data_IF_970449845224
#
_entry.id   IF_970449845224
#
_cell.length_a   1.000
_cell.length_b   1.000
_cell.length_c   1.000
_cell.angle_alpha   90.00
_cell.angle_beta   90.00
_cell.angle_gamma   90.00
#
_symmetry.space_group_name_H-M   'P 1'
#
loop_
_entity.id
_entity.type
_entity.pdbx_description
1 polymer ?
#
# COMPACT_ATOMS: atom_id res chain seq x y z
N UNK A 1 11.01 37.55 -75.25
CA UNK A 1 9.83 38.12 -75.00
C UNK A 1 8.82 37.05 -74.13
N UNK A 2 8.62 37.14 -73.23
CA UNK A 2 7.20 37.09 -72.41
C UNK A 2 6.42 35.39 -72.77
N UNK A 3 6.72 34.39 -71.79
CA UNK A 3 5.39 33.82 -71.30
C UNK A 3 4.65 32.77 -71.77
N UNK A 4 4.12 31.94 -70.68
CA UNK A 4 3.53 31.20 -70.13
C UNK A 4 3.23 29.86 -70.15
N UNK A 5 3.53 29.36 -68.77
CA UNK A 5 3.48 28.31 -67.67
C UNK A 5 2.39 27.32 -68.24
N UNK A 6 2.19 26.30 -67.45
CA UNK A 6 1.11 25.49 -66.90
C UNK A 6 1.28 24.06 -66.52
N UNK A 7 1.44 23.46 -65.83
CA UNK A 7 1.13 22.57 -64.56
C UNK A 7 0.72 20.95 -65.39
N UNK A 8 0.28 19.59 -64.68
CA UNK A 8 1.39 18.77 -63.82
C UNK A 8 1.01 17.47 -64.37
N UNK A 9 1.74 16.55 -63.41
CA UNK A 9 1.48 15.62 -62.16
C UNK A 9 2.25 14.30 -62.91
N UNK A 10 2.66 13.87 -61.52
CA UNK A 10 3.21 12.62 -61.27
C UNK A 10 3.88 12.02 -61.45
N UNK A 11 5.17 11.44 -61.05
CA UNK A 11 6.22 10.80 -60.94
C UNK A 11 6.46 10.41 -59.12
N UNK A 12 6.04 9.32 -58.73
CA UNK A 12 6.89 8.94 -57.63
C UNK A 12 8.02 8.23 -57.62
N UNK A 13 9.36 9.08 -56.66
CA UNK A 13 10.07 8.56 -56.23
C UNK A 13 11.02 9.25 -56.06
N UNK A 14 11.84 9.10 -54.73
CA UNK A 14 13.09 9.04 -54.29
C UNK A 14 13.17 11.43 -54.04
N UNK A 15 13.03 11.56 -52.97
CA UNK A 15 14.83 12.12 -52.36
C UNK A 15 14.53 11.87 -50.75
N UNK A 16 15.06 11.48 -50.36
CA UNK A 16 16.13 12.07 -49.14
C UNK A 16 16.41 13.67 -49.18
N UNK A 17 16.42 14.18 -48.03
CA UNK A 17 17.30 15.45 -47.88
C UNK A 17 16.14 16.82 -47.35
N UNK A 18 15.49 16.95 -46.24
CA UNK A 18 15.37 18.26 -45.74
C UNK A 18 14.99 17.32 -44.43
N UNK A 19 15.51 17.32 -43.10
CA UNK A 19 16.30 18.34 -42.46
C UNK A 19 15.85 20.01 -42.48
N UNK A 20 14.38 20.31 -42.18
CA UNK A 20 14.40 21.43 -40.61
C UNK A 20 12.82 21.22 -39.89
N UNK A 21 12.60 21.24 -38.79
CA UNK A 21 11.56 21.51 -38.08
C UNK A 21 10.62 19.82 -37.70
N UNK A 22 10.82 19.84 -36.12
CA UNK A 22 10.11 18.77 -35.48
C UNK A 22 11.16 17.82 -34.79
N UNK A 23 11.89 18.29 -33.90
CA UNK A 23 12.04 17.60 -32.82
C UNK A 23 11.35 17.12 -31.68
N UNK A 24 10.54 16.14 -31.98
CA UNK A 24 9.36 15.77 -31.01
C UNK A 24 10.70 15.00 -29.91
N UNK A 25 10.69 15.27 -29.18
CA UNK A 25 11.28 15.13 -28.19
C UNK A 25 10.06 13.86 -27.40
N UNK A 26 10.33 12.34 -27.89
CA UNK A 26 9.46 11.74 -27.22
C UNK A 26 9.67 12.04 -25.82
N UNK A 27 9.16 12.33 -25.33
CA UNK A 27 8.61 12.70 -23.94
C UNK A 27 8.80 11.46 -22.94
N UNK A 28 9.92 10.95 -22.68
CA UNK A 28 9.53 9.80 -22.07
C UNK A 28 9.37 10.64 -20.17
N UNK A 29 7.89 10.19 -20.28
CA UNK A 29 7.85 10.54 -18.95
C UNK A 29 8.48 10.17 -17.88
N UNK A 30 9.15 11.16 -17.01
CA UNK A 30 9.88 10.56 -15.63
C UNK A 30 9.05 9.90 -15.12
N UNK A 31 8.28 8.44 -15.04
CA UNK A 31 8.06 7.86 -13.37
C UNK A 31 8.08 8.51 -12.48
N UNK A 32 7.59 8.99 -11.97
CA UNK A 32 7.91 9.80 -10.95
C UNK A 32 8.49 9.03 -9.81
N UNK A 33 9.71 8.94 -9.40
CA UNK A 33 10.02 7.98 -8.65
C UNK A 33 9.16 8.28 -7.59
N UNK A 34 8.57 6.90 -6.99
CA UNK A 34 7.87 7.15 -5.88
C UNK A 34 8.31 6.99 -4.76
N UNK A 35 8.68 7.78 -3.65
CA UNK A 35 9.08 7.44 -2.34
C UNK A 35 8.66 6.18 -1.60
N UNK A 36 9.93 5.53 -1.02
CA UNK A 36 9.52 3.90 -0.53
C UNK A 36 8.57 4.16 0.71
N UNK A 37 7.43 3.68 0.48
CA UNK A 37 6.74 3.57 1.96
C UNK A 37 7.13 2.74 3.22
N UNK A 38 7.71 3.56 4.18
CA UNK A 38 8.20 3.23 5.26
C UNK A 38 7.85 3.17 6.85
N UNK A 39 7.86 3.07 7.91
CA UNK A 39 7.64 2.74 8.95
C UNK A 39 7.85 4.60 9.32
N UNK A 40 7.17 5.37 9.99
CA UNK A 40 7.38 6.57 10.39
C UNK A 40 8.07 7.09 11.30
N UNK A 41 8.95 7.32 11.87
CA UNK A 41 9.53 7.54 13.25
C UNK A 41 8.43 8.65 13.70
N UNK A 42 8.07 9.32 13.12
CA UNK A 42 7.40 10.88 14.15
C UNK A 42 5.95 10.62 13.84
N UNK A 43 4.98 9.21 13.67
CA UNK A 43 4.10 8.99 13.69
C UNK A 43 4.50 7.38 14.48
N UNK A 44 5.01 6.98 15.99
CA UNK A 44 5.52 6.29 16.48
C UNK A 44 4.67 6.36 17.87
N UNK A 45 4.65 5.38 18.94
CA UNK A 45 4.53 5.31 20.03
C UNK A 45 5.61 5.08 20.86
N UNK A 46 5.99 5.81 22.37
CA UNK A 46 6.41 6.39 23.18
C UNK A 46 7.86 4.85 23.09
N UNK A 47 7.54 3.66 23.29
CA UNK A 47 8.23 2.64 23.57
C UNK A 47 8.17 2.25 22.24
N UNK A 48 7.95 2.52 21.14
CA UNK A 48 8.10 1.86 20.08
C UNK A 48 9.62 1.91 19.14
N UNK A 49 10.47 0.94 19.02
CA UNK A 49 11.32 1.15 17.90
C UNK A 49 11.34 0.66 16.60
N UNK A 50 12.06 1.91 15.42
CA UNK A 50 12.08 1.39 14.34
C UNK A 50 13.41 1.14 14.14
N UNK A 51 13.88 -0.35 13.42
CA UNK A 51 15.02 -0.92 12.97
C UNK A 51 14.97 -1.27 11.48
N UNK A 52 16.09 -1.52 11.18
CA UNK A 52 16.19 -1.92 9.83
C UNK A 52 15.29 -1.64 8.25
N UNK A 53 16.09 -0.03 8.74
CA UNK A 53 15.95 1.16 7.79
C UNK A 53 14.28 1.46 7.73
N UNK A 54 13.48 1.83 8.45
CA UNK A 54 12.25 2.01 8.40
C UNK A 54 11.47 0.72 8.55
N UNK A 55 12.03 -0.95 8.05
CA UNK A 55 11.06 -1.95 7.58
C UNK A 55 10.85 -2.64 8.73
N UNK A 56 11.26 -2.21 10.49
CA UNK A 56 11.43 -3.13 11.05
C UNK A 56 10.75 -2.32 12.27
N UNK A 57 9.74 -3.42 13.26
CA UNK A 57 9.01 -2.71 14.38
C UNK A 57 9.06 -3.25 15.53
N UNK A 58 9.54 -3.04 16.50
CA UNK A 58 9.96 -3.90 17.74
C UNK A 58 9.38 -3.19 19.07
N UNK A 59 9.05 -3.33 20.21
CA UNK A 59 8.88 -2.50 21.43
C UNK A 59 7.39 -2.80 21.05
N UNK A 60 6.57 -1.88 22.30
CA UNK A 60 5.49 -1.68 22.90
C UNK A 60 4.50 -0.09 22.21
N UNK A 61 3.60 -0.66 21.40
CA UNK A 61 3.00 0.99 21.46
C UNK A 61 2.64 0.39 19.37
N UNK A 62 1.90 1.37 18.80
CA UNK A 62 2.04 1.49 17.08
C UNK A 62 3.22 2.49 16.24
N UNK A 63 2.64 2.15 15.42
CA UNK A 63 3.49 2.77 13.98
C UNK A 63 2.67 3.20 13.12
N UNK A 64 2.68 4.29 12.52
CA UNK A 64 1.78 4.62 11.05
C UNK A 64 3.17 4.12 10.04
N UNK A 65 2.58 4.26 8.98
CA UNK A 65 3.39 4.41 7.67
C UNK A 65 3.51 5.70 7.23
N UNK A 66 4.93 6.49 6.43
CA UNK A 66 5.13 7.58 5.97
C UNK A 66 3.90 8.35 4.91
N UNK A 67 3.55 7.30 4.21
CA UNK A 67 2.51 7.92 3.23
C UNK A 67 1.06 7.29 3.26
N UNK A 68 0.00 8.11 3.38
CA UNK A 68 -1.32 8.20 3.48
C UNK A 68 -1.77 6.73 2.07
N UNK A 69 -3.19 6.34 2.34
CA UNK A 69 -3.93 5.50 1.25
C UNK A 69 -4.55 6.74 0.58
N UNK A 70 -4.10 7.03 -0.35
CA UNK A 70 -4.60 8.40 -1.01
C UNK A 70 -5.72 7.75 -2.78
N UNK A 71 -4.97 6.40 -2.73
CA UNK A 71 -5.09 5.39 -3.82
C UNK A 71 -6.57 5.10 -4.04
N UNK A 72 -7.51 4.54 -4.82
CA UNK A 72 -8.68 4.11 -5.08
C UNK A 72 -8.45 2.88 -4.82
N UNK A 73 -7.69 2.10 -4.64
CA UNK A 73 -7.11 0.57 -4.09
C UNK A 73 -5.71 0.70 -3.68
N UNK A 74 -5.59 0.28 -2.45
CA UNK A 74 -4.07 0.18 -1.78
C UNK A 74 -4.19 -1.52 -1.45
N UNK A 75 -2.51 -1.86 -1.67
CA UNK A 75 -2.25 -2.72 -1.21
C UNK A 75 -0.94 -2.84 -0.24
N UNK A 76 -0.65 -3.88 1.00
CA UNK A 76 0.83 -3.92 1.58
C UNK A 76 0.67 -5.10 2.66
N UNK A 77 1.48 -5.43 2.56
CA UNK A 77 2.01 -6.76 2.96
C UNK A 77 2.81 -6.35 4.66
N UNK A 78 2.50 -7.48 5.44
CA UNK A 78 2.79 -7.21 6.71
C UNK A 78 3.39 -9.04 6.97
N UNK A 79 5.00 -9.47 7.18
CA UNK A 79 5.54 -10.60 7.14
C UNK A 79 5.57 -11.19 9.38
N UNK A 80 4.98 -12.05 9.42
CA UNK A 80 4.97 -11.84 11.27
C UNK A 80 6.40 -13.14 11.23
N UNK A 81 7.25 -12.17 12.38
CA UNK A 81 8.69 -12.99 12.48
C UNK A 81 8.35 -13.01 14.02
N UNK A 82 7.74 -12.76 14.81
CA UNK A 82 7.62 -13.28 16.60
C UNK A 82 6.31 -13.72 16.89
N UNK A 83 5.58 -14.29 17.29
CA UNK A 83 4.23 -14.28 17.73
C UNK A 83 3.98 -13.70 18.83
N UNK A 84 2.56 -12.91 19.43
CA UNK A 84 2.70 -12.06 20.27
C UNK A 84 1.21 -11.19 20.09
N UNK A 85 1.30 -10.30 20.93
CA UNK A 85 0.46 -9.40 20.64
C UNK A 85 0.66 -8.39 19.72
N UNK A 86 0.01 -8.59 18.92
CA UNK A 86 -0.13 -7.33 17.49
C UNK A 86 -1.35 -6.76 16.79
N UNK A 87 -1.16 -6.28 15.82
CA UNK A 87 -2.59 -5.90 14.69
C UNK A 87 -2.06 -5.09 13.47
N UNK A 88 -2.40 -5.25 12.47
CA UNK A 88 -1.90 -4.74 11.10
C UNK A 88 -3.37 -4.06 10.59
N UNK A 89 -3.46 -2.56 9.82
CA UNK A 89 -4.74 -2.53 9.28
C UNK A 89 -4.77 -0.57 9.20
N UNK A 90 -5.74 -0.72 8.93
CA UNK A 90 -5.19 1.33 8.97
C UNK A 90 -5.72 2.03 9.57
N UNK A 91 -5.20 3.12 10.16
CA UNK A 91 -5.81 4.41 10.70
C UNK A 91 -5.20 5.78 10.43
N UNK A 92 -5.87 6.64 10.87
CA UNK A 92 -5.73 7.76 10.64
C UNK A 92 -4.81 8.43 11.50
N UNK A 93 -4.49 9.68 11.61
CA UNK A 93 -3.08 10.23 12.16
C UNK A 93 -3.74 10.97 13.71
N UNK A 94 -4.91 10.79 13.98
CA UNK A 94 -5.38 10.62 15.38
C UNK A 94 -5.52 10.04 16.36
N UNK A 95 -4.95 8.40 15.90
CA UNK A 95 -5.24 7.48 16.90
C UNK A 95 -3.93 7.95 17.75
N UNK A 96 -4.57 7.27 18.90
CA UNK A 96 -3.20 6.60 20.25
C UNK A 96 -2.17 5.59 20.25
N UNK A 97 -0.95 5.82 19.29
CA UNK A 97 -0.49 5.12 19.14
C UNK A 97 -0.08 4.21 20.49
N UNK A 98 0.10 4.83 21.60
CA UNK A 98 0.38 4.32 23.18
C UNK A 98 -0.31 3.31 23.52
N UNK A 99 -2.02 3.50 23.23
CA UNK A 99 -3.08 2.85 23.42
C UNK A 99 -2.84 0.91 22.26
N UNK A 100 -2.83 0.07 23.33
CA UNK A 100 -2.68 -1.37 22.83
C UNK A 100 -3.72 -1.88 23.33
N UNK A 101 -4.75 -3.43 22.64
CA UNK A 101 -4.74 -3.22 20.98
C UNK A 101 -5.25 -1.52 20.39
N UNK A 102 -5.02 -1.62 18.86
CA UNK A 102 -5.45 -0.77 18.49
C UNK A 102 -7.04 -1.01 18.22
N UNK A 103 -7.70 -0.87 17.19
CA UNK A 103 -9.29 -0.97 17.19
C UNK A 103 -10.07 -0.75 17.95
N UNK A 104 -9.78 0.07 19.30
CA UNK A 104 -10.62 0.08 20.32
C UNK A 104 -11.60 1.96 19.94
N UNK A 105 -11.23 2.68 18.86
CA UNK A 105 -11.79 4.03 18.63
C UNK A 105 -11.87 3.99 17.24
N UNK A 106 -12.28 5.23 16.79
CA UNK A 106 -12.97 5.48 15.42
C UNK A 106 -11.77 5.70 14.83
N UNK A 107 -10.47 5.52 15.38
CA UNK A 107 -9.48 6.30 14.28
C UNK A 107 -8.53 4.97 13.67
N UNK A 108 -8.67 3.80 13.84
CA UNK A 108 -8.36 2.86 13.95
C UNK A 108 -9.68 1.35 13.80
N UNK A 109 -8.70 1.04 12.36
CA UNK A 109 -9.55 -0.23 11.76
C UNK A 109 -8.23 -1.73 11.41
N UNK A 110 -8.31 -2.61 12.63
CA UNK A 110 -7.51 -3.40 12.49
C UNK A 110 -7.80 -5.11 12.47
N UNK A 111 -6.76 -5.86 11.90
CA UNK A 111 -6.91 -7.25 12.08
C UNK A 111 -5.61 -7.17 13.54
N UNK A 112 -6.13 -8.24 14.36
CA UNK A 112 -5.46 -8.69 15.73
C UNK A 112 -5.13 -9.92 15.63
N UNK A 113 -4.16 -10.05 16.16
CA UNK A 113 -3.28 -11.62 16.07
C UNK A 113 -4.04 -12.94 16.99
N UNK A 114 -5.34 -12.49 16.85
CA UNK A 114 -6.34 -13.46 17.07
C UNK A 114 -7.11 -13.47 16.08
N UNK A 115 -6.88 -13.19 14.84
CA UNK A 115 -7.67 -12.74 13.73
C UNK A 115 -8.86 -12.93 13.83
N UNK A 116 -9.35 -11.27 14.66
CA UNK A 116 -10.61 -10.55 14.78
C UNK A 116 -10.02 -9.22 14.04
N UNK A 117 -10.96 -8.76 12.91
CA UNK A 117 -11.04 -7.20 12.85
C UNK A 117 -11.67 -6.65 13.68
N UNK A 118 -11.07 -5.50 14.18
CA UNK A 118 -11.69 -4.52 15.32
C UNK A 118 -11.93 -2.95 14.55
N UNK A 119 -12.93 -2.22 15.10
CA UNK A 119 -13.35 -0.67 15.00
C UNK A 119 -14.05 -0.38 16.01
N UNK A 120 -13.70 0.96 16.29
CA UNK A 120 -14.62 1.42 17.61
C UNK A 120 -14.93 0.63 18.74
N UNK A 121 -14.11 -0.23 18.93
CA UNK A 121 -14.02 -1.15 20.11
C UNK A 121 -15.66 -2.80 20.12
N UNK A 122 -15.63 -2.70 18.27
CA UNK A 122 -16.43 -3.46 17.94
C UNK A 122 -15.67 -4.43 17.11
N UNK A 123 -16.04 -5.77 17.33
CA UNK A 123 -15.65 -6.90 16.64
C UNK A 123 -16.24 -6.93 15.01
N UNK A 124 -15.69 -6.28 13.82
CA UNK A 124 -16.50 -6.17 12.76
C UNK A 124 -16.75 -7.38 11.61
N UNK A 125 -15.38 -8.52 12.30
CA UNK A 125 -15.19 -9.98 11.19
C UNK A 125 -13.93 -10.27 11.95
N UNK A 126 -14.30 -11.68 11.29
CA UNK A 126 -13.29 -12.70 12.36
C UNK A 126 -12.52 -13.88 11.41
N UNK A 127 -11.28 -14.16 11.43
CA UNK A 127 -10.31 -14.89 10.15
C UNK A 127 -11.16 -16.67 10.54
N UNK A 128 -11.35 -17.44 9.71
CA UNK A 128 -11.51 -18.63 10.42
C UNK A 128 -10.23 -19.76 11.54
N UNK A 129 -10.95 -20.01 12.01
CA UNK A 129 -10.39 -20.86 13.04
C UNK A 129 -8.77 -21.24 12.76
N UNK A 130 -9.36 -21.74 11.30
CA UNK A 130 -7.99 -22.51 10.67
C UNK A 130 -7.40 -22.04 10.02
N UNK A 131 -7.12 -21.01 10.11
CA UNK A 131 -6.54 -19.81 9.42
C UNK A 131 -6.19 -18.53 10.14
N UNK A 132 -5.53 -19.06 11.50
CA UNK A 132 -5.16 -17.55 12.69
C UNK A 132 -3.53 -17.27 11.66
N UNK A 133 -3.32 -16.27 11.55
CA UNK A 133 -1.75 -16.06 11.33
C UNK A 133 -0.58 -16.66 12.43
N UNK A 134 0.51 -17.15 11.88
CA UNK A 134 1.21 -17.57 12.96
C UNK A 134 2.33 -16.32 12.29
N UNK A 135 3.81 -17.04 13.14
CA UNK A 135 4.74 -16.84 12.67
C UNK A 135 5.03 -17.13 11.71
N UNK A 136 5.83 -16.71 10.63
CA UNK A 136 6.68 -16.45 9.22
C UNK A 136 5.32 -16.02 8.27
N UNK A 137 4.43 -16.14 8.93
CA UNK A 137 3.16 -16.14 7.44
C UNK A 137 3.11 -14.61 7.22
N UNK A 138 2.51 -14.29 5.83
CA UNK A 138 2.38 -12.55 5.31
C UNK A 138 1.14 -12.53 5.41
N UNK A 139 0.82 -11.67 5.92
CA UNK A 139 -0.41 -10.76 6.19
C UNK A 139 -0.75 -9.72 5.30
N UNK A 140 -1.85 -10.06 4.23
CA UNK A 140 -1.71 -8.56 3.18
C UNK A 140 -3.50 -8.13 3.36
N UNK A 141 -3.09 -6.75 3.50
CA UNK A 141 -4.21 -5.67 3.71
C UNK A 141 -4.51 -5.38 2.08
N UNK A 142 -5.77 -5.24 1.79
CA UNK A 142 -6.09 -4.42 1.05
C UNK A 142 -7.07 -3.19 1.34
N UNK A 143 -7.18 -2.24 1.07
CA UNK A 143 -8.46 -1.53 1.03
C UNK A 143 -8.55 -0.05 0.36
N UNK A 144 -9.45 -0.07 -0.05
CA UNK A 144 -10.35 1.08 -1.09
C UNK A 144 -11.18 2.16 -0.76
N UNK A 145 -11.10 2.81 0.43
CA UNK A 145 -11.72 3.86 1.18
C UNK A 145 -13.17 2.99 1.64
N UNK A 146 -13.60 2.03 0.88
CA UNK A 146 -15.16 1.62 1.47
C UNK A 146 -14.59 0.70 2.46
N UNK A 147 -14.00 -0.59 2.15
CA UNK A 147 -13.69 -1.53 2.94
C UNK A 147 -11.89 -1.96 2.97
N UNK A 148 -11.72 -2.76 4.03
CA UNK A 148 -10.21 -3.16 4.25
C UNK A 148 -10.37 -5.43 4.00
N UNK A 149 -9.57 -5.34 3.30
CA UNK A 149 -9.96 -6.77 3.24
C UNK A 149 -8.52 -7.85 3.63
N UNK A 150 -8.50 -9.25 4.02
CA UNK A 150 -7.41 -9.84 4.92
C UNK A 150 -7.34 -10.69 3.69
N UNK A 151 -5.67 -11.14 3.75
CA UNK A 151 -4.92 -11.78 2.51
C UNK A 151 -3.97 -12.69 3.68
N UNK A 152 -3.52 -14.01 3.60
CA UNK A 152 -2.53 -14.31 4.39
C UNK A 152 -1.86 -15.39 3.32
N UNK A 153 -0.68 -15.37 3.01
CA UNK A 153 0.41 -16.18 2.19
C UNK A 153 -0.63 -16.00 0.73
N UNK A 154 -1.02 -14.44 0.51
CA UNK A 154 -1.47 -14.56 -0.74
C UNK A 154 -2.81 -15.28 -1.19
N UNK A 155 -3.56 -15.74 0.33
CA UNK A 155 -4.80 -15.93 -0.58
C UNK A 155 -5.61 -15.33 0.29
N UNK A 156 -6.71 -14.70 -0.44
CA UNK A 156 -8.07 -14.21 0.16
C UNK A 156 -8.51 -14.69 1.15
N UNK A 157 -8.97 -14.04 1.99
CA UNK A 157 -9.54 -14.56 3.36
C UNK A 157 -11.11 -14.68 3.55
N UNK A 158 -11.20 -13.48 2.53
CA UNK A 158 -12.76 -13.42 2.06
C UNK A 158 -13.68 -12.78 3.37
N UNK A 159 -12.69 -11.58 4.33
CA UNK A 159 -13.30 -11.25 5.79
C UNK A 159 -12.93 -9.96 5.59
N UNK A 160 -14.17 -9.12 5.07
CA UNK A 160 -14.24 -7.50 5.04
C UNK A 160 -14.28 -6.93 6.16
N UNK A 161 -14.12 -5.97 6.84
CA UNK A 161 -14.12 -4.38 7.90
C UNK A 161 -14.32 -3.13 7.14
N UNK A 162 -15.65 -2.50 7.54
CA UNK A 162 -16.29 -1.05 6.88
C UNK A 162 -15.95 -0.37 7.82
N UNK A 163 -15.74 1.27 7.91
CA UNK A 163 -16.35 1.91 9.15
C UNK A 163 -15.53 3.10 9.05
N UNK A 164 -14.37 2.97 9.28
CA UNK A 164 -13.40 4.20 9.22
C UNK A 164 -13.54 5.03 8.44
N UNK A 165 -12.71 6.72 8.92
CA UNK A 165 -12.90 7.72 7.54
C UNK A 165 -12.06 8.55 7.90
N UNK A 166 -11.84 9.98 6.64
CA UNK A 166 -10.88 10.18 6.32
C UNK A 166 -9.57 9.83 6.20
N UNK A 167 -8.39 10.33 6.03
CA UNK A 167 -6.81 10.20 5.45
C UNK A 167 -6.75 9.32 6.58
N UNK A 168 -6.43 7.60 5.75
CA UNK A 168 -5.79 7.07 6.45
C UNK A 168 -4.33 6.36 6.37
N UNK A 169 -3.76 5.82 7.09
CA UNK A 169 -2.40 5.68 6.91
C UNK A 169 -2.36 3.77 7.42
N UNK A 170 -1.47 2.94 6.04
CA UNK A 170 -1.13 1.99 7.04
C UNK A 170 -0.71 2.27 8.47
N UNK A 171 -1.17 1.17 9.20
CA UNK A 171 -0.62 1.08 10.95
C UNK A 171 -0.81 -0.75 11.81
N UNK A 172 0.27 -0.50 12.23
CA UNK A 172 0.91 -1.37 13.11
C UNK A 172 0.98 -1.73 14.64
N UNK A 173 0.64 -2.08 15.31
CA UNK A 173 1.50 -2.32 16.77
C UNK A 173 1.42 -4.02 17.42
N UNK A 174 2.24 -3.69 17.95
CA UNK A 174 3.25 -4.58 19.45
C UNK A 174 3.10 -4.15 20.30
N UNK A 175 2.82 -5.57 21.37
CA UNK A 175 3.31 -5.50 22.92
C UNK A 175 4.24 -6.65 23.01
N UNK A 176 5.68 -5.82 24.06
CA UNK A 176 6.73 -6.54 24.69
C UNK A 176 6.55 -7.89 24.50
N UNK A 177 8.13 -8.63 24.54
CA UNK A 177 8.94 -9.58 24.43
C UNK A 177 8.65 -10.28 22.60
N UNK A 178 8.47 -8.51 21.50
CA UNK A 178 8.22 -8.86 20.71
C UNK A 178 9.37 -8.14 19.63
N UNK A 179 10.05 -9.11 18.84
CA UNK A 179 10.84 -8.45 17.24
C UNK A 179 9.87 -8.86 16.19
N UNK A 180 8.75 -8.36 15.78
CA UNK A 180 8.35 -8.41 14.70
C UNK A 180 9.31 -7.89 13.80
N UNK A 181 9.47 -8.34 11.87
CA UNK A 181 9.81 -7.63 11.45
C UNK A 181 8.63 -7.01 10.40
N UNK A 182 8.27 -6.00 9.85
CA UNK A 182 7.76 -5.84 9.09
C UNK A 182 8.95 -6.04 7.27
N UNK A 183 7.93 -6.99 6.63
CA UNK A 183 8.45 -6.96 5.37
C UNK A 183 7.66 -6.33 4.76
N UNK A 184 7.66 -5.00 4.76
CA UNK A 184 7.16 -3.92 3.51
C UNK A 184 8.26 -4.13 2.71
N UNK A 185 7.44 -5.29 2.11
CA UNK A 185 8.12 -5.58 0.75
C UNK A 185 7.07 -5.14 -0.29
N UNK A 186 7.54 -3.22 -0.23
CA UNK A 186 6.58 -2.26 -1.66
C UNK A 186 5.23 -2.54 -0.91
N UNK A 187 5.13 -1.31 -0.17
CA UNK A 187 3.26 -0.80 -0.68
C UNK A 187 3.14 -0.66 -2.33
N UNK A 188 2.80 -2.21 -2.27
CA UNK A 188 2.48 -2.05 -4.37
C UNK A 188 1.75 -1.31 -4.87
N UNK A 189 1.96 -0.16 -5.04
CA UNK A 189 1.75 0.76 -5.97
C UNK A 189 0.62 0.18 -7.30
N UNK A 190 -0.75 -0.61 -6.57
CA UNK A 190 -1.24 -1.20 -7.90
C UNK A 190 -1.80 0.11 -8.91
N UNK A 191 -0.74 0.99 -9.60
CA UNK A 191 -0.98 1.00 -10.89
C UNK A 191 -1.34 -0.22 -12.06
N UNK A 192 -2.51 -0.73 -11.84
CA UNK A 192 -2.72 -2.09 -12.55
C UNK A 192 -2.23 -3.38 -12.31
N UNK A 193 -3.01 -3.97 -11.08
CA UNK A 193 -2.96 -5.08 -11.36
C UNK A 193 -4.39 -6.09 -12.09
N UNK A 194 -4.27 -6.29 -12.65
CA UNK A 194 -5.33 -7.23 -13.43
C UNK A 194 -4.84 -8.60 -12.21
N UNK A 195 -6.16 -8.62 -11.24
CA UNK A 195 -6.76 -9.88 -10.37
C UNK A 195 -6.17 -11.42 -11.21
N UNK A 196 -5.32 -12.11 -10.77
CA UNK A 196 -5.38 -12.93 -11.47
C UNK A 196 -6.23 -13.77 -12.05
N UNK A 197 -6.91 -13.94 -12.91
CA UNK A 197 -7.53 -14.55 -13.72
C UNK A 197 -6.76 -15.92 -14.03
N UNK A 198 -7.27 -16.97 -13.05
CA UNK A 198 -6.99 -17.85 -13.63
C UNK A 198 -7.25 -19.05 -15.01
N UNK A 199 -6.62 -19.35 -15.56
CA UNK A 199 -6.61 -19.72 -16.85
C UNK A 199 -7.83 -20.96 -17.09
#
# INVERSE_FOLDING_TARGET
MAASAGAASGSVWCCLRWAWCGEGSAGHIPLKEMPSVLLDTQQMGTDVVVVKNGRRVCGTGGCLANAPLHQNKSYFEFKIQSTGIWGVGVATQKVNLNQIPLGNDVNSLVLRNDGTLYYNNEEKNRLPANSLPQEGDVVGITYDHVELNVYLNGKNMHCPASGIRGTVFPAFYGKETFSQSILVNEVLHFTWVQLPTHP
#
